data_IF_861128420668
#
_entry.id   IF_861128420668
#
_cell.length_a   1.000
_cell.length_b   1.000
_cell.length_c   1.000
_cell.angle_alpha   90.00
_cell.angle_beta   90.00
_cell.angle_gamma   90.00
#
_symmetry.space_group_name_H-M   'P 1'
#
loop_
_entity.id
_entity.type
_entity.pdbx_description
1 polymer ?
#
# COMPACT_ATOMS: atom_id res chain seq x y z
N UNK A 1 16.76 -33.56 22.14
CA UNK A 1 15.49 -32.81 22.29
C UNK A 1 15.66 -31.89 20.92
N UNK A 2 14.33 -32.52 20.67
CA UNK A 2 13.98 -31.81 19.56
C UNK A 2 12.78 -30.45 19.22
N UNK A 3 13.27 -29.23 19.02
CA UNK A 3 12.99 -28.03 19.20
C UNK A 3 11.58 -28.00 18.86
N UNK A 4 10.54 -27.44 19.37
CA UNK A 4 9.31 -27.11 19.27
C UNK A 4 8.98 -26.53 17.66
N UNK A 5 8.28 -26.57 16.96
CA UNK A 5 7.97 -26.06 15.54
C UNK A 5 7.48 -24.27 16.39
N UNK A 6 8.24 -23.38 15.76
CA UNK A 6 7.68 -22.29 15.97
C UNK A 6 5.70 -21.92 15.48
N UNK A 7 5.19 -21.55 16.50
CA UNK A 7 3.77 -21.20 15.98
C UNK A 7 3.43 -20.59 14.77
N UNK A 8 2.97 -20.95 14.02
CA UNK A 8 2.18 -20.64 12.27
C UNK A 8 1.70 -19.40 12.60
N UNK A 9 1.42 -18.79 13.76
CA UNK A 9 0.58 -17.58 14.16
C UNK A 9 1.54 -16.26 13.33
N UNK A 10 2.43 -16.38 14.01
CA UNK A 10 3.99 -14.97 13.91
C UNK A 10 4.25 -14.41 12.56
N UNK A 11 4.10 -15.28 11.63
CA UNK A 11 4.73 -14.72 10.09
C UNK A 11 3.63 -14.32 9.55
N UNK A 12 2.18 -14.86 9.62
CA UNK A 12 1.26 -14.45 8.85
C UNK A 12 0.60 -12.96 9.14
N UNK A 13 0.57 -12.77 10.93
CA UNK A 13 0.15 -11.72 11.30
C UNK A 13 1.21 -10.59 11.27
N UNK A 14 2.40 -11.07 10.85
CA UNK A 14 3.65 -9.80 10.80
C UNK A 14 3.27 -9.41 9.48
N UNK A 15 3.35 -10.12 8.46
CA UNK A 15 2.80 -9.98 7.14
C UNK A 15 1.69 -8.68 6.90
N UNK A 16 0.68 -8.84 7.48
CA UNK A 16 -0.97 -8.40 7.60
C UNK A 16 -0.64 -7.12 8.04
N UNK A 17 0.69 -6.95 9.39
CA UNK A 17 1.18 -5.81 9.87
C UNK A 17 1.49 -4.70 9.03
N UNK A 18 2.79 -5.21 8.31
CA UNK A 18 4.07 -4.81 7.39
C UNK A 18 2.45 -4.22 6.11
N UNK A 19 1.87 -4.98 5.12
CA UNK A 19 0.77 -4.66 4.58
C UNK A 19 0.06 -3.65 4.93
N UNK A 20 -0.48 -3.45 6.41
CA UNK A 20 -1.35 -1.93 6.75
C UNK A 20 -0.04 -1.16 6.71
N UNK A 21 1.19 -1.43 7.22
CA UNK A 21 1.91 -0.01 6.99
C UNK A 21 2.37 0.66 5.90
N UNK A 22 2.53 -0.52 4.75
CA UNK A 22 2.78 -0.36 3.35
C UNK A 22 1.68 0.75 2.83
N UNK A 23 0.58 0.11 3.21
CA UNK A 23 -0.63 1.05 2.70
C UNK A 23 -0.86 2.55 3.61
N UNK A 24 -0.62 2.85 4.55
CA UNK A 24 -0.72 4.00 4.96
C UNK A 24 0.23 4.87 4.94
N UNK A 25 1.65 4.46 4.86
CA UNK A 25 2.69 5.12 4.15
C UNK A 25 2.43 5.47 2.80
N UNK A 26 2.35 4.70 1.85
CA UNK A 26 1.70 5.06 0.29
C UNK A 26 0.55 6.23 0.09
N UNK A 27 -0.55 5.91 1.36
CA UNK A 27 -1.68 7.05 1.31
C UNK A 27 -1.15 8.43 1.54
N UNK A 28 -0.10 8.50 2.53
CA UNK A 28 0.92 10.03 2.94
C UNK A 28 1.49 10.10 1.87
N UNK A 29 2.25 9.50 1.04
CA UNK A 29 2.85 10.01 0.42
C UNK A 29 2.07 10.01 -1.17
N UNK A 30 0.77 9.89 -1.09
CA UNK A 30 -0.20 10.37 -2.22
C UNK A 30 -0.26 11.40 -2.00
N UNK A 31 -0.99 11.87 -0.83
CA UNK A 31 -1.45 12.85 -0.02
C UNK A 31 -0.59 14.35 -0.03
N UNK A 32 0.77 13.93 0.00
CA UNK A 32 1.62 14.82 0.17
C UNK A 32 2.04 15.11 -1.54
N UNK A 33 2.27 14.11 -2.20
CA UNK A 33 2.06 14.69 -3.83
C UNK A 33 1.10 15.34 -3.88
N UNK A 34 0.02 15.12 -3.74
CA UNK A 34 -1.41 16.43 -4.38
C UNK A 34 -1.08 17.84 -4.17
N UNK A 35 -0.72 17.50 -2.57
CA UNK A 35 -0.51 18.91 -2.04
C UNK A 35 0.34 20.33 -3.22
N UNK A 36 1.94 18.92 -2.88
CA UNK A 36 2.86 19.99 -3.94
C UNK A 36 2.44 20.16 -5.29
N UNK A 37 1.84 19.23 -6.01
CA UNK A 37 1.10 19.93 -7.36
C UNK A 37 -0.19 21.12 -7.02
N UNK A 38 -0.63 21.19 -5.89
CA UNK A 38 -1.06 22.23 -5.42
C UNK A 38 -0.47 23.90 -5.33
N UNK A 39 0.80 23.64 -4.34
CA UNK A 39 1.32 24.74 -4.11
C UNK A 39 2.47 24.97 -5.77
N UNK A 40 3.14 24.16 -6.23
CA UNK A 40 3.69 24.57 -7.27
C UNK A 40 2.17 25.09 -8.96
N UNK A 41 0.89 24.95 -8.65
CA UNK A 41 0.21 25.33 -9.39
C UNK A 41 -0.05 26.52 -9.14
N UNK A 42 -0.13 27.15 -7.87
CA UNK A 42 -0.64 28.66 -7.31
C UNK A 42 0.32 29.18 -7.13
N UNK A 43 2.27 28.68 -7.26
CA UNK A 43 3.43 29.76 -7.55
C UNK A 43 3.24 29.89 -8.86
N UNK A 44 3.28 28.82 -9.38
CA UNK A 44 3.02 29.12 -10.92
C UNK A 44 1.87 30.38 -11.24
N UNK A 45 0.57 30.30 -11.35
CA UNK A 45 -0.08 31.66 -11.46
C UNK A 45 0.26 32.75 -10.92
N UNK A 46 0.95 33.24 -9.56
CA UNK A 46 2.33 34.17 -9.22
C UNK A 46 2.85 34.55 -10.21
N UNK A 47 3.59 33.55 -10.79
CA UNK A 47 4.99 33.70 -11.61
C UNK A 47 4.78 34.04 -13.02
N UNK A 48 3.71 33.33 -13.40
CA UNK A 48 2.90 33.67 -14.81
C UNK A 48 2.49 35.47 -15.32
N UNK A 49 1.92 35.83 -13.59
CA UNK A 49 1.24 37.26 -13.98
C UNK A 49 2.72 38.22 -14.00
N UNK A 50 3.51 37.62 -13.38
CA UNK A 50 4.90 38.55 -12.83
C UNK A 50 6.30 38.10 -14.04
N UNK A 51 6.01 37.38 -14.88
CA UNK A 51 7.52 36.71 -15.99
C UNK A 51 6.18 37.04 -17.29
N UNK A 52 6.47 38.05 -17.79
CA UNK A 52 6.01 37.96 -19.70
C UNK A 52 7.36 37.51 -20.19
N UNK A 53 6.99 36.72 -21.61
CA UNK A 53 8.10 36.83 -22.74
C UNK A 53 8.89 35.52 -22.75
N UNK A 54 9.98 34.91 -23.46
CA UNK A 54 11.01 34.02 -23.30
C UNK A 54 10.85 32.90 -22.06
N UNK A 55 11.32 33.96 -21.11
CA UNK A 55 11.55 32.83 -19.72
C UNK A 55 10.56 32.45 -19.07
N UNK A 56 9.03 32.78 -19.27
CA UNK A 56 8.01 32.31 -18.98
C UNK A 56 7.72 31.28 -19.71
N UNK A 57 8.00 30.88 -21.22
CA UNK A 57 7.62 30.16 -22.12
C UNK A 57 8.63 28.75 -22.17
N UNK A 58 9.90 28.57 -21.38
CA UNK A 58 10.53 27.87 -20.57
C UNK A 58 10.36 27.63 -19.12
N UNK A 59 9.85 27.78 -18.61
CA UNK A 59 9.32 27.61 -17.09
C UNK A 59 8.35 26.54 -17.12
N UNK A 60 7.24 27.60 -18.60
CA UNK A 60 6.33 26.74 -19.00
C UNK A 60 6.06 25.47 -19.47
N UNK A 61 7.83 24.86 -19.86
CA UNK A 61 7.63 23.93 -20.73
C UNK A 61 8.57 23.05 -19.70
N UNK A 62 9.04 23.08 -18.35
CA UNK A 62 9.77 22.68 -17.36
C UNK A 62 8.71 22.30 -16.50
N UNK A 63 7.31 22.90 -16.33
CA UNK A 63 6.33 22.61 -15.31
C UNK A 63 5.49 21.72 -16.11
N UNK A 64 5.06 21.73 -17.19
CA UNK A 64 4.73 20.65 -18.56
C UNK A 64 5.36 19.21 -18.20
N UNK A 65 6.57 18.74 -18.05
CA UNK A 65 7.36 18.05 -17.97
C UNK A 65 7.24 17.16 -16.51
N UNK A 66 7.47 18.35 -15.50
CA UNK A 66 7.42 17.72 -14.22
C UNK A 66 5.73 17.47 -13.91
N UNK A 67 4.75 18.24 -14.31
CA UNK A 67 3.36 17.37 -14.07
C UNK A 67 3.36 15.86 -14.44
N UNK A 68 3.67 16.18 -16.09
CA UNK A 68 3.75 14.53 -16.46
C UNK A 68 4.72 13.65 -15.57
N UNK A 69 5.72 13.58 -15.03
CA UNK A 69 5.95 13.07 -14.13
C UNK A 69 5.41 12.87 -12.94
N UNK A 70 5.12 13.83 -12.65
CA UNK A 70 4.29 13.32 -11.17
C UNK A 70 2.96 12.74 -11.46
N UNK A 71 2.20 12.90 -12.12
CA UNK A 71 0.95 11.81 -12.82
C UNK A 71 1.06 10.39 -13.15
N UNK A 72 2.61 10.35 -13.47
CA UNK A 72 3.50 8.64 -13.68
C UNK A 72 3.55 8.22 -12.12
N UNK A 73 4.07 8.98 -11.26
CA UNK A 73 4.55 8.74 -10.07
C UNK A 73 3.12 8.37 -9.07
N UNK A 74 1.86 9.39 -8.75
CA UNK A 74 0.94 9.19 -8.49
C UNK A 74 0.17 8.01 -8.96
N UNK A 75 0.17 7.74 -10.59
CA UNK A 75 -0.63 6.49 -10.91
C UNK A 75 -0.24 5.52 -10.11
N UNK A 76 1.46 5.11 -10.25
CA UNK A 76 2.22 3.86 -9.67
C UNK A 76 1.91 3.81 -8.15
N UNK A 77 2.04 4.43 -7.45
CA UNK A 77 1.36 4.76 -6.18
C UNK A 77 0.22 4.80 -6.03
N UNK A 78 -0.72 4.88 -6.66
CA UNK A 78 -1.69 4.27 -6.42
C UNK A 78 -2.12 2.95 -6.75
N UNK A 79 -1.35 2.08 -7.95
CA UNK A 79 -1.36 0.80 -8.32
C UNK A 79 -1.35 0.03 -7.28
N UNK A 80 -0.04 0.35 -6.59
CA UNK A 80 0.87 0.01 -5.36
C UNK A 80 -0.33 -0.40 -4.05
N UNK A 81 -0.72 1.23 -3.96
CA UNK A 81 -2.14 0.44 -2.62
C UNK A 81 -2.97 0.09 -2.88
N UNK A 82 -3.58 -0.60 -4.14
CA UNK A 82 -4.88 -1.32 -4.56
C UNK A 82 -3.84 -2.66 -4.91
N UNK A 83 -2.83 -2.62 -4.81
CA UNK A 83 -2.26 -4.05 -5.19
C UNK A 83 -1.74 -4.68 -3.22
N UNK A 84 -1.46 -3.82 -2.88
CA UNK A 84 -1.65 -3.94 -0.91
C UNK A 84 -3.16 -4.46 -0.28
N UNK A 85 -4.47 -3.64 -1.24
CA UNK A 85 -5.52 -3.52 -0.43
C UNK A 85 -6.14 -5.24 -1.05
N UNK A 86 -5.35 -5.75 -2.04
CA UNK A 86 -5.88 -7.11 -2.84
C UNK A 86 -4.98 -7.99 -1.70
N UNK A 87 -3.75 -7.83 -1.72
CA UNK A 87 -3.00 -8.80 -0.66
C UNK A 87 -3.41 -8.89 0.76
N UNK A 88 -4.30 -7.87 0.89
CA UNK A 88 -5.02 -7.89 2.37
C UNK A 88 -5.91 -8.24 2.64
N UNK A 89 -6.86 -8.48 1.58
CA UNK A 89 -7.96 -9.44 1.19
C UNK A 89 -7.81 -10.65 0.78
N UNK A 90 -6.65 -11.31 0.37
CA UNK A 90 -6.23 -12.57 0.16
C UNK A 90 -6.00 -13.29 1.48
N UNK A 91 -5.02 -12.13 2.22
CA UNK A 91 -4.28 -13.05 3.57
C UNK A 91 -5.70 -13.37 4.75
N UNK A 92 -6.50 -12.02 4.89
CA UNK A 92 -7.50 -12.82 5.55
C UNK A 92 -8.18 -14.01 4.50
N UNK A 93 -8.47 -14.02 3.64
CA UNK A 93 -9.42 -15.47 3.15
C UNK A 93 -8.62 -16.63 3.64
N UNK A 94 -7.10 -16.82 3.52
CA UNK A 94 -6.63 -17.52 3.85
C UNK A 94 -6.48 -17.49 5.07
N UNK A 95 -6.61 -16.89 5.90
CA UNK A 95 -6.44 -17.31 7.35
C UNK A 95 -7.75 -18.15 7.87
N UNK A 96 -8.88 -17.41 7.45
CA UNK A 96 -9.91 -17.76 7.60
C UNK A 96 -10.27 -19.42 7.27
N UNK A 97 -9.50 -19.86 6.10
CA UNK A 97 -9.51 -21.33 5.31
C UNK A 97 -8.39 -21.85 6.56
N UNK A 98 -7.21 -21.96 6.93
CA UNK A 98 -6.81 -22.29 7.58
C UNK A 98 -7.26 -22.33 9.43
N UNK A 99 -7.92 -21.79 9.67
CA UNK A 99 -8.45 -21.71 10.65
C UNK A 99 -9.67 -22.60 10.83
N UNK A 100 -10.47 -22.98 9.57
CA UNK A 100 -11.36 -23.80 9.36
C UNK A 100 -10.42 -25.63 9.80
N UNK A 101 -9.73 -25.08 8.71
CA UNK A 101 -8.95 -26.49 8.62
C UNK A 101 -8.33 -27.26 9.98
N UNK A 102 -7.65 -26.05 10.39
CA UNK A 102 -6.89 -26.54 11.85
C UNK A 102 -8.45 -27.17 13.23
N UNK A 103 -9.60 -26.50 12.98
CA UNK A 103 -10.56 -26.89 13.88
C UNK A 103 -11.26 -27.99 13.37
N UNK A 104 -11.09 -28.27 12.20
CA UNK A 104 -12.05 -29.58 11.81
C UNK A 104 -11.06 -30.75 11.91
N UNK A 105 -9.84 -30.60 11.69
CA UNK A 105 -8.53 -31.06 12.37
C UNK A 105 -8.62 -31.60 13.61
N UNK A 106 -8.59 -30.61 14.73
CA UNK A 106 -8.89 -30.50 16.20
C UNK A 106 -10.06 -31.42 16.46
N UNK A 107 -11.23 -31.40 15.64
CA UNK A 107 -12.28 -31.81 16.10
C UNK A 107 -12.38 -33.44 15.93
N UNK A 108 -11.72 -34.30 14.70
CA UNK A 108 -11.45 -35.11 14.31
C UNK A 108 -10.36 -36.23 15.07
N UNK A 109 -9.37 -35.46 15.68
CA UNK A 109 -8.66 -36.27 16.75
C UNK A 109 -9.32 -35.96 18.04
N UNK A 110 -10.31 -35.14 18.92
CA UNK A 110 -11.03 -35.52 19.95
C UNK A 110 -11.97 -36.49 19.87
N UNK A 111 -12.38 -36.58 18.95
CA UNK A 111 -13.24 -37.79 18.15
C UNK A 111 -12.47 -39.18 18.61
N UNK A 112 -11.41 -39.14 17.94
CA UNK A 112 -10.83 -40.38 18.39
C UNK A 112 -9.82 -40.37 19.60
N UNK A 113 -9.55 -39.83 20.68
CA UNK A 113 -9.32 -40.13 21.89
C UNK A 113 -10.47 -40.17 22.78
N UNK A 114 -11.84 -40.10 22.45
CA UNK A 114 -12.96 -40.43 22.85
C UNK A 114 -13.37 -41.92 22.98
N UNK A 115 -12.33 -42.94 21.78
CA UNK A 115 -12.63 -44.35 21.83
C UNK A 115 -11.71 -44.97 21.93
N UNK A 116 -10.60 -44.66 22.76
CA UNK A 116 -9.54 -45.34 23.49
C UNK A 116 -9.88 -44.81 25.22
#
# INVERSE_FOLDING_TARGET
MSTPPAPPGNLQTSSQSENQKGYTALSTVQSGIKQSQEEVRTTMSGLMAAYGGQDGGAYQRLLTDWSGQVDIITKNIGQMIEKLQETGVLQRGLQGQTTETIQSSSRSNDVFGQLT
#
